data_IF_088770300427
#
_entry.id   IF_088770300427
#
_cell.length_a   1.000
_cell.length_b   1.000
_cell.length_c   1.000
_cell.angle_alpha   90.00
_cell.angle_beta   90.00
_cell.angle_gamma   90.00
#
_symmetry.space_group_name_H-M   'P 1'
#
loop_
_entity.id
_entity.type
_entity.pdbx_description
1 polymer ?
#
# COMPACT_ATOMS: atom_id res chain seq x y z
N UNK A 1 2.98 5.55 -1.65
CA UNK A 1 3.77 6.56 -0.06
C UNK A 1 3.51 7.78 -0.27
N UNK A 2 3.52 8.44 1.10
CA UNK A 2 3.29 9.63 1.47
C UNK A 2 4.16 9.79 2.03
N UNK A 3 4.98 11.47 1.80
CA UNK A 3 6.00 11.75 2.47
C UNK A 3 5.87 13.08 2.58
N UNK A 4 7.18 14.04 3.30
CA UNK A 4 7.06 15.35 3.53
C UNK A 4 8.02 15.85 1.74
N UNK A 5 9.00 14.96 1.94
CA UNK A 5 9.72 15.19 0.73
C UNK A 5 9.70 14.67 -0.62
N UNK A 6 8.88 15.13 -1.22
CA UNK A 6 8.64 14.42 -2.59
C UNK A 6 9.99 14.46 -3.52
N UNK A 7 10.96 14.94 -3.58
CA UNK A 7 11.65 15.25 -4.74
C UNK A 7 12.81 14.31 -4.29
N UNK A 8 13.14 14.48 -3.11
CA UNK A 8 13.99 13.56 -2.61
C UNK A 8 13.62 11.94 -2.82
N UNK A 9 12.34 11.71 -2.45
CA UNK A 9 11.62 10.61 -2.48
C UNK A 9 11.77 9.88 -4.17
N UNK A 10 11.11 10.88 -5.07
CA UNK A 10 11.41 10.83 -6.55
C UNK A 10 12.95 10.31 -6.75
N UNK A 11 13.69 10.79 -6.90
CA UNK A 11 14.81 10.88 -6.88
C UNK A 11 15.60 9.64 -6.26
N UNK A 12 15.33 8.79 -5.20
CA UNK A 12 15.72 7.60 -4.88
C UNK A 12 14.92 6.74 -5.53
N UNK A 13 14.08 6.52 -5.70
CA UNK A 13 12.91 5.51 -6.16
C UNK A 13 13.57 5.28 -7.96
N UNK A 14 14.18 6.28 -8.47
CA UNK A 14 14.58 6.23 -9.75
C UNK A 14 15.60 5.91 -10.11
N UNK A 15 16.90 6.49 -8.78
CA UNK A 15 17.93 6.33 -9.30
C UNK A 15 18.36 5.05 -8.57
N UNK A 16 18.29 4.88 -7.27
CA UNK A 16 18.60 3.53 -6.52
C UNK A 16 17.71 2.64 -6.57
N UNK A 17 16.50 2.52 -7.17
CA UNK A 17 15.46 1.42 -7.13
C UNK A 17 15.26 1.29 -8.60
N UNK A 18 15.94 2.29 -9.46
CA UNK A 18 15.39 1.98 -11.08
C UNK A 18 14.11 2.03 -11.61
N UNK A 19 13.24 2.18 -10.95
CA UNK A 19 11.84 2.79 -11.29
C UNK A 19 11.67 3.44 -12.52
N UNK A 20 10.59 2.99 -13.30
CA UNK A 20 10.38 3.66 -14.59
C UNK A 20 9.24 4.65 -14.24
N UNK A 21 9.02 5.75 -14.70
CA UNK A 21 8.13 6.82 -14.55
C UNK A 21 6.80 6.79 -15.69
N UNK A 22 5.93 7.00 -15.49
CA UNK A 22 4.88 7.00 -16.31
C UNK A 22 5.29 8.24 -17.00
N UNK A 23 4.23 8.97 -17.99
CA UNK A 23 4.28 10.47 -18.73
C UNK A 23 4.26 11.51 -17.73
N UNK A 24 3.50 11.81 -17.13
CA UNK A 24 3.04 12.59 -16.07
C UNK A 24 3.87 12.83 -15.04
N UNK A 25 4.75 11.95 -14.31
CA UNK A 25 5.91 11.69 -13.20
C UNK A 25 4.48 11.20 -12.05
N UNK A 26 3.48 10.81 -12.05
CA UNK A 26 2.59 10.36 -10.73
C UNK A 26 3.01 9.14 -10.53
N UNK A 27 3.05 8.51 -11.05
CA UNK A 27 3.37 7.02 -10.88
C UNK A 27 4.96 6.32 -11.84
N UNK A 28 5.09 5.23 -10.45
CA UNK A 28 6.49 4.64 -10.84
C UNK A 28 5.98 3.21 -10.23
N UNK A 29 6.97 2.40 -11.68
CA UNK A 29 6.90 0.76 -11.54
C UNK A 29 8.16 0.20 -11.45
N UNK A 30 8.68 -1.01 -10.40
CA UNK A 30 10.22 -1.69 -10.88
C UNK A 30 10.42 -1.79 -12.04
N UNK A 31 11.47 -2.53 -12.02
CA UNK A 31 12.30 -3.32 -13.29
C UNK A 31 11.02 -4.45 -13.78
N UNK A 32 10.42 -5.27 -12.94
CA UNK A 32 9.71 -6.21 -12.96
C UNK A 32 8.03 -5.95 -13.77
N UNK A 33 7.96 -6.94 -14.89
CA UNK A 33 7.03 -6.83 -15.68
C UNK A 33 5.51 -6.75 -14.97
N UNK A 34 5.12 -7.08 -13.80
CA UNK A 34 3.72 -7.24 -12.66
C UNK A 34 3.70 -6.03 -11.72
N UNK A 35 4.98 -5.55 -11.36
CA UNK A 35 5.06 -4.67 -10.29
C UNK A 35 3.66 -3.77 -10.12
N UNK A 36 3.37 -3.38 -8.79
CA UNK A 36 2.20 -2.50 -8.36
C UNK A 36 2.90 -1.22 -8.90
N UNK A 37 1.87 -0.18 -9.40
CA UNK A 37 2.61 1.13 -9.15
C UNK A 37 2.34 1.70 -8.30
N UNK A 38 3.48 2.32 -8.24
CA UNK A 38 3.77 3.44 -6.93
C UNK A 38 4.06 4.97 -7.22
N UNK A 39 2.83 5.30 -6.21
CA UNK A 39 2.70 7.00 -6.32
C UNK A 39 3.59 7.42 -5.15
N UNK A 40 3.90 8.65 -5.24
CA UNK A 40 4.69 9.63 -3.95
C UNK A 40 4.09 11.12 -3.84
N UNK A 41 3.35 11.20 -2.90
CA UNK A 41 2.61 11.69 -2.72
C UNK A 41 2.95 12.77 -1.33
N UNK A 42 2.45 14.03 -1.80
CA UNK A 42 3.10 15.23 -0.63
C UNK A 42 1.99 15.18 1.02
N UNK A 43 2.54 15.00 1.90
CA UNK A 43 1.52 15.12 3.12
C UNK A 43 1.51 16.12 3.01
N UNK A 44 -0.16 16.68 3.91
CA UNK A 44 -0.69 17.69 4.68
C UNK A 44 0.93 18.56 6.03
N UNK A 45 1.00 20.27 5.23
CA UNK A 45 1.95 20.04 6.26
C UNK A 45 1.67 19.77 7.84
N UNK A 46 0.32 19.72 8.20
CA UNK A 46 -0.02 19.33 9.50
C UNK A 46 -0.17 17.73 9.63
N UNK A 47 0.07 17.44 8.58
CA UNK A 47 0.11 15.29 8.70
C UNK A 47 1.42 15.09 9.73
N UNK A 48 -0.04 14.51 10.84
CA UNK A 48 0.45 13.21 11.82
C UNK A 48 1.72 12.39 11.27
N UNK A 49 2.74 12.05 12.37
CA UNK A 49 3.61 10.99 11.93
C UNK A 49 2.99 9.48 11.26
N UNK A 50 1.75 9.27 11.05
CA UNK A 50 0.91 8.01 11.15
C UNK A 50 0.51 8.27 9.43
N UNK A 51 0.45 9.79 9.14
CA UNK A 51 -0.07 9.40 8.00
C UNK A 51 1.17 9.89 7.12
N UNK A 52 2.55 10.11 7.20
CA UNK A 52 3.61 9.35 6.69
C UNK A 52 3.89 8.31 6.41
N UNK A 53 3.96 7.38 4.96
CA UNK A 53 4.88 6.46 4.43
C UNK A 53 3.90 5.76 3.87
N UNK A 54 3.39 4.40 4.25
CA UNK A 54 2.77 3.31 3.60
C UNK A 54 1.38 3.41 3.38
N UNK A 55 1.04 3.82 2.00
CA UNK A 55 -0.74 4.01 1.79
C UNK A 55 -0.71 2.88 0.35
N UNK A 56 -2.17 1.59 0.86
CA UNK A 56 -1.82 0.78 -0.31
C UNK A 56 -3.33 0.68 -0.59
N UNK A 57 -3.54 0.96 -1.71
CA UNK A 57 -4.60 1.27 -2.98
C UNK A 57 -5.02 -1.01 -3.58
N UNK A 58 -5.52 -1.28 -3.18
CA UNK A 58 -5.96 -2.77 -3.47
C UNK A 58 -7.26 -2.48 -4.95
N UNK A 59 -6.36 -3.07 -6.07
CA UNK A 59 -8.13 -3.20 -6.76
C UNK A 59 -8.18 -4.60 -6.90
N UNK A 60 -9.76 -4.03 -7.31
CA UNK A 60 -10.57 -5.48 -6.91
C UNK A 60 -11.44 -5.79 -8.50
N UNK A 61 -11.59 -6.69 -8.38
CA UNK A 61 -12.37 -7.24 -10.01
C UNK A 61 -14.23 -6.04 -9.70
N UNK A 62 -14.71 -6.22 -8.52
CA UNK A 62 -16.25 -5.47 -8.39
C UNK A 62 -16.27 -5.15 -7.01
N UNK A 63 -15.77 -3.65 -7.23
CA UNK A 63 -16.41 -3.07 -5.92
C UNK A 63 -17.12 -3.31 -5.40
N UNK A 64 -18.45 -3.08 -6.34
CA UNK A 64 -19.85 -3.27 -5.49
C UNK A 64 -20.08 -4.25 -4.58
N UNK A 65 -19.45 -5.53 -4.95
CA UNK A 65 -19.27 -6.84 -4.09
C UNK A 65 -18.24 -6.41 -2.90
N UNK A 66 -17.27 -5.57 -3.17
CA UNK A 66 -16.48 -5.32 -1.87
C UNK A 66 -17.47 -3.93 -1.20
N UNK A 67 -18.23 -3.19 -1.66
CA UNK A 67 -18.55 -2.36 -0.82
C UNK A 67 -19.45 -3.21 -0.03
N UNK A 68 -20.76 -4.34 -0.29
CA UNK A 68 -21.62 -5.36 0.18
C UNK A 68 -21.33 -5.91 1.38
N UNK A 69 -19.34 -6.43 0.83
CA UNK A 69 -18.83 -7.18 2.02
C UNK A 69 -18.48 -6.29 3.05
N UNK A 70 -17.95 -5.02 2.66
CA UNK A 70 -17.70 -3.96 3.64
C UNK A 70 -18.56 -3.55 4.76
N UNK A 71 -20.00 -3.65 4.22
CA UNK A 71 -21.40 -3.11 4.82
C UNK A 71 -21.48 -4.18 5.97
N UNK A 72 -21.26 -5.26 5.33
CA UNK A 72 -21.77 -6.66 6.29
C UNK A 72 -20.94 -7.22 7.29
N UNK A 73 -19.48 -6.53 7.05
CA UNK A 73 -18.54 -6.89 8.27
C UNK A 73 -18.82 -5.30 9.04
N UNK A 74 -19.30 -4.52 9.28
CA UNK A 74 -19.12 -3.04 9.80
C UNK A 74 -18.16 -2.69 9.74
N UNK A 75 -17.34 -2.64 8.36
CA UNK A 75 -16.15 -1.87 8.28
C UNK A 75 -16.72 -0.61 7.80
N UNK A 76 -15.83 0.34 8.31
CA UNK A 76 -16.03 1.85 7.85
C UNK A 76 -15.65 2.62 6.70
N UNK A 77 -16.14 2.84 6.28
CA UNK A 77 -15.32 3.44 4.91
C UNK A 77 -15.78 4.89 4.40
N UNK A 78 -15.19 5.71 4.09
CA UNK A 78 -15.29 7.16 2.72
C UNK A 78 -15.33 6.84 1.52
N UNK A 79 -16.55 6.94 0.92
CA UNK A 79 -16.26 6.64 -0.72
C UNK A 79 -15.77 8.02 -1.24
N UNK A 80 -14.86 8.25 -1.87
CA UNK A 80 -14.19 9.54 -2.75
C UNK A 80 -14.12 8.82 -4.58
N UNK A 81 -14.65 10.33 -4.67
CA UNK A 81 -14.38 9.98 -6.47
C UNK A 81 -13.06 10.56 -7.16
N UNK A 82 -12.48 9.48 -7.67
CA UNK A 82 -11.21 10.11 -8.25
C UNK A 82 -11.11 10.78 -9.61
N UNK A 83 -9.96 11.33 -10.59
CA UNK A 83 -10.05 12.85 -11.24
C UNK A 83 -10.46 11.23 -12.38
N UNK A 84 -10.47 10.36 -12.72
CA UNK A 84 -11.30 9.80 -13.51
C UNK A 84 -12.34 9.45 -13.93
N UNK A 85 -13.18 9.77 -12.64
CA UNK A 85 -14.88 9.37 -12.38
C UNK A 85 -14.68 8.27 -11.26
N UNK A 86 -13.57 7.24 -11.40
CA UNK A 86 -13.80 6.19 -10.90
C UNK A 86 -14.33 6.44 -9.41
N UNK A 87 -14.49 5.25 -8.45
CA UNK A 87 -14.80 5.49 -7.48
C UNK A 87 -13.92 4.72 -6.25
N UNK A 88 -13.37 5.25 -5.48
CA UNK A 88 -12.54 4.71 -4.30
C UNK A 88 -13.24 4.33 -2.96
N UNK A 89 -12.94 3.46 -2.39
CA UNK A 89 -13.43 3.26 -0.93
C UNK A 89 -11.97 3.32 -0.20
N UNK A 90 -12.27 3.98 0.85
CA UNK A 90 -11.07 4.49 1.45
C UNK A 90 -11.18 4.16 3.16
N UNK A 91 -10.90 3.07 3.62
CA UNK A 91 -10.77 2.22 4.62
C UNK A 91 -10.32 3.06 6.00
N UNK A 92 -11.21 2.44 7.31
CA UNK A 92 -10.51 2.86 8.38
C UNK A 92 -9.53 2.20 8.66
N UNK A 93 -8.57 2.94 8.84
CA UNK A 93 -7.00 2.47 9.23
C UNK A 93 -6.89 2.10 10.66
N UNK A 94 -7.78 2.14 11.60
CA UNK A 94 -7.88 1.34 12.87
C UNK A 94 -8.59 0.42 12.41
N UNK A 95 -8.80 -0.30 11.89
CA UNK A 95 -9.84 -1.54 10.98
C UNK A 95 -8.64 -2.08 10.21
N UNK A 96 -8.25 -1.74 9.44
CA UNK A 96 -7.23 -1.92 7.98
C UNK A 96 -6.01 -2.20 8.66
N UNK A 97 -5.77 -1.82 9.39
CA UNK A 97 -4.01 -1.09 10.62
C UNK A 97 -2.99 -0.74 9.40
N UNK A 98 -3.75 -0.28 8.38
CA UNK A 98 -2.54 0.40 8.05
C UNK A 98 -3.43 1.30 6.97
N UNK A 99 -3.14 2.70 7.03
CA UNK A 99 -3.81 3.41 5.72
C UNK A 99 -4.05 2.96 4.04
N UNK A 100 -5.11 2.33 3.68
CA UNK A 100 -5.80 1.44 2.66
C UNK A 100 -7.35 1.80 2.49
N UNK A 101 -7.01 1.63 0.72
CA UNK A 101 -8.12 1.59 0.02
C UNK A 101 -8.56 1.02 -0.86
N UNK A 102 -9.73 0.46 -1.41
CA UNK A 102 -10.00 -0.32 -2.34
C UNK A 102 -10.84 0.36 -3.82
N UNK A 103 -9.96 0.25 -5.01
CA UNK A 103 -10.88 0.30 -6.36
C UNK A 103 -10.75 -0.76 -7.24
N UNK A 104 -12.18 -0.14 -8.45
CA UNK A 104 -12.23 -1.11 -9.06
C UNK A 104 -10.93 -1.42 -10.05
N UNK A 105 -10.98 -2.49 -10.21
CA UNK A 105 -9.62 -3.15 -11.62
C UNK A 105 -10.13 -2.43 -12.96
N UNK A 106 -9.20 -1.63 -13.70
CA UNK A 106 -9.47 -1.03 -14.85
C UNK A 106 -9.88 -2.04 -15.71
N UNK A 107 -10.82 -1.84 -16.60
CA UNK A 107 -11.26 -2.58 -17.33
C UNK A 107 -10.12 -3.39 -18.69
N UNK A 108 -9.33 -2.25 -18.94
CA UNK A 108 -8.46 -2.16 -19.87
C UNK A 108 -7.15 -2.61 -19.06
N UNK A 109 -6.30 -3.70 -19.24
CA UNK A 109 -4.51 -3.46 -18.91
C UNK A 109 -3.96 -2.08 -19.39
N UNK A 110 -3.64 -1.51 -18.53
CA UNK A 110 -2.76 -0.29 -18.66
C UNK A 110 -1.53 -0.57 -19.62
N UNK A 111 -1.29 -0.50 -20.66
CA UNK A 111 -0.25 -0.44 -21.43
C UNK A 111 1.16 -0.35 -20.95
N UNK A 112 1.85 -1.21 -21.03
CA UNK A 112 3.26 -1.02 -20.40
C UNK A 112 3.91 -0.21 -21.08
N UNK A 113 4.15 0.56 -22.21
CA UNK A 113 4.37 1.56 -23.40
C UNK A 113 4.01 2.83 -22.40
N UNK A 114 3.78 3.08 -21.40
CA UNK A 114 3.50 4.19 -20.49
C UNK A 114 4.68 4.49 -19.46
N UNK A 115 5.47 3.99 -19.31
CA UNK A 115 6.69 3.49 -18.33
C UNK A 115 7.87 3.61 -18.61
N UNK A 116 8.50 4.96 -18.79
CA UNK A 116 9.51 5.39 -19.31
C UNK A 116 11.21 5.09 -18.26
N UNK A 117 12.26 5.00 -18.81
CA UNK A 117 13.76 4.96 -17.95
C UNK A 117 13.97 6.39 -17.67
N UNK A 118 14.20 6.74 -16.54
CA UNK A 118 15.30 7.70 -15.92
C UNK A 118 16.31 7.31 -16.59
N UNK A 119 17.37 8.66 -17.28
CA UNK A 119 18.25 7.95 -17.58
C UNK A 119 19.73 7.94 -16.66
N UNK A 120 19.10 7.98 -14.73
CA UNK A 120 19.74 8.35 -14.02
C UNK A 120 20.29 7.37 -13.19
N UNK A 121 19.65 6.16 -13.38
CA UNK A 121 19.95 5.28 -12.29
C UNK A 121 21.51 4.67 -11.94
N UNK A 122 21.83 4.51 -11.22
CA UNK A 122 22.93 4.17 -10.87
C UNK A 122 23.59 2.61 -11.16
N UNK A 123 24.55 2.33 -12.09
CA UNK A 123 25.20 1.35 -12.58
C UNK A 123 25.00 0.01 -12.02
N UNK A 124 25.73 0.34 -10.72
CA UNK A 124 25.62 -0.75 -9.88
C UNK A 124 24.28 -1.08 -8.97
N UNK A 125 23.46 -0.85 -8.71
CA UNK A 125 21.85 -0.75 -8.79
C UNK A 125 20.80 -1.49 -9.65
N UNK A 126 21.46 -1.06 -11.06
CA UNK A 126 20.25 -1.38 -12.12
C UNK A 126 19.93 -3.02 -11.97
N UNK A 127 19.16 -3.52 -11.70
CA UNK A 127 18.16 -4.36 -11.62
C UNK A 127 18.72 -5.59 -10.32
N UNK A 128 19.23 -4.70 -9.37
CA UNK A 128 18.95 -5.41 -8.36
C UNK A 128 17.96 -5.26 -7.51
N UNK A 129 17.16 -4.40 -7.40
CA UNK A 129 15.57 -4.73 -7.08
C UNK A 129 14.38 -4.66 -8.49
N UNK A 130 13.86 -5.97 -8.52
CA UNK A 130 13.16 -6.15 -9.80
C UNK A 130 11.27 -5.35 -9.07
N UNK A 131 11.08 -6.51 -8.38
CA UNK A 131 10.01 -6.11 -7.51
C UNK A 131 9.94 -5.74 -6.01
N UNK A 132 7.94 -5.18 -5.94
CA UNK A 132 8.04 -4.97 -4.67
C UNK A 132 7.02 -6.75 -4.59
N UNK A 133 7.98 -7.11 -3.20
CA UNK A 133 7.81 -8.24 -2.91
C UNK A 133 6.75 -8.66 -1.69
N UNK A 134 6.96 -7.96 -0.98
CA UNK A 134 5.81 -7.91 0.21
C UNK A 134 6.08 -6.52 0.88
N UNK A 135 5.21 -5.75 2.19
CA UNK A 135 5.52 -4.46 2.60
C UNK A 135 5.61 -5.38 4.17
N UNK A 136 5.93 -4.82 5.25
CA UNK A 136 5.62 -5.14 6.63
C UNK A 136 5.26 -4.20 7.31
N UNK A 137 3.97 -4.11 8.48
CA UNK A 137 3.46 -2.87 9.07
C UNK A 137 3.32 -3.32 10.35
N UNK A 138 4.06 -2.56 11.30
CA UNK A 138 3.31 -2.40 12.57
C UNK A 138 2.31 -1.85 13.34
N UNK A 139 1.69 -2.81 14.48
CA UNK A 139 0.00 -2.58 14.81
C UNK A 139 0.12 -2.74 15.70
N UNK A 140 -0.85 -2.21 16.37
CA UNK A 140 -1.47 -2.62 17.99
C UNK A 140 -2.35 -3.46 18.04
N UNK A 141 -2.69 -4.59 18.21
CA UNK A 141 -4.01 -5.28 18.29
C UNK A 141 -3.98 -6.53 17.13
N UNK A 142 -2.98 -7.02 16.76
CA UNK A 142 -3.05 -8.04 15.31
C UNK A 142 -4.56 -8.82 15.15
N UNK A 143 -5.22 -8.81 16.06
CA UNK A 143 -6.43 -10.24 15.84
C UNK A 143 -7.37 -9.45 15.14
N UNK A 144 -7.84 -8.17 15.56
CA UNK A 144 -8.79 -7.86 14.49
C UNK A 144 -8.11 -7.34 13.10
N UNK A 145 -6.55 -6.98 13.00
CA UNK A 145 -5.87 -6.43 11.72
C UNK A 145 -6.06 -8.06 10.84
N UNK A 146 -5.71 -9.20 11.78
CA UNK A 146 -5.71 -10.42 10.88
C UNK A 146 -7.45 -10.88 10.68
N UNK A 147 -8.24 -10.98 11.35
CA UNK A 147 -9.88 -10.86 10.48
C UNK A 147 -9.81 -10.22 9.54
N UNK A 148 -9.43 -8.77 9.88
CA UNK A 148 -9.71 -7.90 8.42
C UNK A 148 -9.01 -8.37 6.96
N UNK A 149 -7.39 -9.04 7.40
CA UNK A 149 -7.18 -9.66 6.29
C UNK A 149 -7.58 -11.01 5.80
N UNK A 150 -7.93 -11.56 6.53
CA UNK A 150 -8.09 -13.06 5.91
C UNK A 150 -9.92 -12.90 5.57
N UNK A 151 -10.72 -12.70 6.15
CA UNK A 151 -12.02 -12.53 6.37
C UNK A 151 -12.65 -11.55 5.11
N UNK A 152 -12.09 -10.26 5.17
CA UNK A 152 -12.55 -9.18 4.60
C UNK A 152 -11.88 -8.88 2.83
N UNK A 153 -10.32 -9.16 3.07
CA UNK A 153 -9.62 -9.17 2.03
C UNK A 153 -9.16 -10.71 1.32
N UNK A 154 -9.99 -11.58 1.66
CA UNK A 154 -9.44 -13.29 1.73
C UNK A 154 -7.92 -13.71 1.54
N UNK A 155 -7.03 -13.09 2.54
CA UNK A 155 -5.77 -13.13 2.69
C UNK A 155 -5.53 -14.42 3.37
N UNK A 156 -4.93 -15.34 2.84
CA UNK A 156 -4.24 -16.81 3.17
C UNK A 156 -3.56 -16.54 4.69
N UNK A 157 -3.49 -16.87 5.61
CA UNK A 157 -2.95 -16.94 7.08
C UNK A 157 -1.40 -17.97 6.29
N UNK A 158 -0.04 -17.60 6.24
CA UNK A 158 0.95 -18.53 5.99
C UNK A 158 1.89 -18.96 7.09
N UNK A 159 2.03 -17.74 7.74
CA UNK A 159 2.75 -18.24 9.40
C UNK A 159 2.80 -16.86 10.35
N UNK A 160 2.81 -17.41 11.59
CA UNK A 160 3.03 -16.34 12.81
C UNK A 160 4.42 -16.44 13.30
N UNK A 161 4.60 -15.81 13.80
CA UNK A 161 6.33 -15.58 14.49
C UNK A 161 6.15 -14.93 15.72
N UNK A 162 6.35 -16.01 16.81
CA UNK A 162 5.69 -15.44 18.33
C UNK A 162 7.10 -14.71 19.01
N UNK A 163 6.84 -13.96 19.06
CA UNK A 163 8.14 -12.74 19.91
C UNK A 163 7.89 -13.13 21.56
N UNK A 164 8.54 -14.12 21.99
CA UNK A 164 9.03 -13.96 23.22
C UNK A 164 9.81 -12.65 23.91
N UNK A 165 8.80 -11.79 23.75
CA UNK A 165 9.11 -10.15 24.64
C UNK A 165 9.66 -10.52 26.32
N UNK A 166 9.85 -11.80 26.75
CA UNK A 166 10.44 -11.94 27.70
C UNK A 166 9.39 -12.08 29.14
N UNK A 167 9.17 -12.80 29.90
CA UNK A 167 7.98 -12.19 30.71
C UNK A 167 8.38 -11.23 31.85
N UNK A 168 6.96 -9.83 31.75
CA UNK A 168 7.23 -8.53 32.96
C UNK A 168 8.24 -9.98 34.08
N UNK A 169 8.64 -8.79 35.17
CA UNK A 169 9.12 -9.52 36.16
C UNK A 169 8.20 -10.07 36.98
N UNK A 170 6.96 -9.77 36.72
CA UNK A 170 5.61 -10.55 37.45
C UNK A 170 4.76 -11.00 36.67
N UNK A 171 4.65 -12.07 36.93
CA UNK A 171 3.84 -12.94 35.77
C UNK A 171 2.46 -12.78 35.85
N UNK A 172 1.99 -11.90 35.23
CA UNK A 172 0.53 -11.76 34.73
C UNK A 172 0.09 -11.72 33.70
N UNK A 173 -0.18 -13.00 33.16
CA UNK A 173 -1.06 -13.37 31.68
C UNK A 173 -1.74 -12.53 31.38
N UNK A 174 -1.32 -11.76 30.06
CA UNK A 174 -2.22 -10.64 29.33
C UNK A 174 -3.20 -11.45 28.54
N UNK A 175 -4.38 -12.14 28.42
CA UNK A 175 -5.05 -12.85 28.05
C UNK A 175 -5.95 -12.45 26.72
#
# INVERSE_FOLDING_TARGET
MRTSDVERATEAISTLYNAKSNSDGTLFQLPGSNDPTISIVKVPEDASPAEIGLFVRFSVYNLEKARKVLETEAVSCVENTLEDSSAELVLDHQQAGYATSVCQEPSEELSKDIFTSLSGALRSVRNSTVQINHYASIMPDADQKKFFHEQILSFTHIRTFTVNAGLAPEGQDDG
#
